data_IF_372143271961
#
_entry.id   IF_372143271961
#
_cell.length_a   1.000
_cell.length_b   1.000
_cell.length_c   1.000
_cell.angle_alpha   90.00
_cell.angle_beta   90.00
_cell.angle_gamma   90.00
#
_symmetry.space_group_name_H-M   'P 1'
#
loop_
_entity.id
_entity.type
_entity.pdbx_description
1 polymer ?
#
# COMPACT_ATOMS: atom_id res chain seq x y z
N UNK A 1 -13.59 17.67 21.46
CA UNK A 1 -13.48 18.44 20.15
C UNK A 1 -14.16 17.42 19.12
N UNK A 2 -15.21 17.68 18.38
CA UNK A 2 -16.33 16.92 17.12
C UNK A 2 -15.81 17.22 16.15
N UNK A 3 -14.24 16.86 15.24
CA UNK A 3 -13.87 17.10 13.79
C UNK A 3 -14.50 17.03 12.40
N UNK A 4 -15.77 16.43 12.82
CA UNK A 4 -17.18 16.09 11.78
C UNK A 4 -18.23 17.84 11.20
N UNK A 5 -17.74 18.73 12.27
CA UNK A 5 -18.15 19.90 12.39
C UNK A 5 -18.02 20.63 10.51
N UNK A 6 -17.21 20.09 10.11
CA UNK A 6 -16.07 21.01 9.07
C UNK A 6 -15.88 20.15 7.72
N UNK A 7 -16.88 18.84 8.05
CA UNK A 7 -17.19 17.89 6.78
C UNK A 7 -17.98 17.34 6.51
N UNK A 8 -19.26 18.72 5.98
CA UNK A 8 -20.47 18.45 5.87
C UNK A 8 -21.04 17.84 4.79
N UNK A 9 -20.04 17.41 3.82
CA UNK A 9 -19.54 16.43 2.36
C UNK A 9 -19.76 15.26 3.09
N UNK A 10 -19.14 14.56 4.09
CA UNK A 10 -19.35 13.35 4.58
C UNK A 10 -20.20 12.64 4.83
N UNK A 11 -20.88 13.33 5.79
CA UNK A 11 -22.25 13.09 6.86
C UNK A 11 -22.78 11.74 6.04
N UNK A 12 -23.26 12.07 5.03
CA UNK A 12 -23.91 10.36 4.47
C UNK A 12 -22.98 9.68 3.30
N UNK A 13 -21.32 10.15 3.50
CA UNK A 13 -20.08 9.36 2.88
C UNK A 13 -19.38 8.83 3.34
N UNK A 14 -19.34 8.51 4.61
CA UNK A 14 -18.30 8.07 6.11
C UNK A 14 -19.16 7.47 7.24
N UNK A 15 -18.93 6.46 6.92
CA UNK A 15 -19.36 5.47 8.32
C UNK A 15 -18.16 5.77 9.68
N UNK A 16 -18.08 6.29 10.25
CA UNK A 16 -17.05 6.82 11.46
C UNK A 16 -17.47 6.07 12.61
N UNK A 17 -17.29 4.81 12.58
CA UNK A 17 -17.89 4.48 13.97
C UNK A 17 -16.29 3.55 14.21
N UNK A 18 -16.59 2.91 15.74
CA UNK A 18 -15.29 2.10 16.60
C UNK A 18 -15.67 0.53 16.32
N UNK A 19 -14.60 0.25 15.97
CA UNK A 19 -14.53 -1.29 16.07
C UNK A 19 -15.00 -2.10 17.43
N UNK A 20 -16.54 -2.93 16.99
CA UNK A 20 -17.35 -3.63 18.12
C UNK A 20 -17.41 -5.23 17.86
N UNK A 21 -16.36 -6.14 18.64
CA UNK A 21 -16.42 -7.35 18.34
C UNK A 21 -17.72 -7.92 18.38
N UNK A 22 -18.50 -9.08 17.04
CA UNK A 22 -19.20 -10.06 16.97
C UNK A 22 -20.22 -9.02 16.07
N UNK A 23 -20.12 -6.86 15.79
CA UNK A 23 -20.93 -6.30 15.02
C UNK A 23 -20.31 -5.93 13.61
N UNK A 24 -19.20 -5.20 13.39
CA UNK A 24 -18.61 -4.74 12.43
C UNK A 24 -17.14 -5.76 12.32
N UNK A 25 -16.97 -6.08 13.49
CA UNK A 25 -15.42 -7.15 13.42
C UNK A 25 -15.13 -7.99 14.00
N UNK A 26 -14.77 -9.61 13.65
CA UNK A 26 -14.78 -10.82 14.61
C UNK A 26 -13.18 -10.60 14.97
N UNK A 27 -13.33 -10.61 16.27
CA UNK A 27 -11.49 -10.63 16.40
C UNK A 27 -10.83 -11.81 16.97
N UNK A 28 -9.91 -11.70 15.94
CA UNK A 28 -8.72 -12.76 15.73
C UNK A 28 -7.45 -11.92 15.26
N UNK A 29 -6.21 -12.78 15.06
CA UNK A 29 -5.43 -12.02 14.64
C UNK A 29 -4.96 -11.84 13.17
N UNK A 30 -5.58 -12.11 12.10
CA UNK A 30 -6.31 -11.96 11.14
C UNK A 30 -6.63 -10.53 10.48
N UNK A 31 -8.19 -10.58 11.49
CA UNK A 31 -8.82 -9.23 11.46
C UNK A 31 -8.49 -8.25 12.18
N UNK A 32 -7.58 -8.38 13.23
CA UNK A 32 -6.65 -7.43 13.88
C UNK A 32 -5.99 -6.67 12.76
N UNK A 33 -5.00 -7.60 12.13
CA UNK A 33 -4.48 -7.54 11.06
C UNK A 33 -4.90 -6.23 10.32
N UNK A 34 -5.73 -6.69 9.77
CA UNK A 34 -6.52 -6.05 8.39
C UNK A 34 -7.12 -4.59 8.90
N UNK A 35 -7.50 -4.78 10.36
CA UNK A 35 -8.19 -3.47 10.91
C UNK A 35 -6.79 -2.54 11.14
N UNK A 36 -5.93 -2.91 11.71
CA UNK A 36 -4.66 -2.21 11.70
C UNK A 36 -3.89 -1.26 10.27
N UNK A 37 -4.13 -2.32 9.47
CA UNK A 37 -3.53 -1.94 8.07
C UNK A 37 -4.67 -0.78 7.09
N UNK A 38 -5.74 -1.00 7.23
CA UNK A 38 -6.87 -0.03 6.78
C UNK A 38 -6.70 1.38 8.12
N UNK A 39 -6.82 1.05 8.85
CA UNK A 39 -6.62 2.39 9.81
C UNK A 39 -5.11 3.17 9.33
N UNK A 40 -4.03 2.70 9.36
CA UNK A 40 -2.77 3.05 8.68
C UNK A 40 -3.02 3.72 7.27
N UNK A 41 -3.98 3.35 6.61
CA UNK A 41 -4.05 4.04 4.74
C UNK A 41 -4.63 5.17 4.73
N UNK A 42 -6.01 4.97 6.31
CA UNK A 42 -6.26 6.37 6.07
C UNK A 42 -5.83 7.39 6.50
N UNK A 43 -5.28 7.22 7.91
CA UNK A 43 -4.67 7.89 9.06
C UNK A 43 -3.61 8.75 8.14
N UNK A 44 -2.66 7.69 7.29
CA UNK A 44 -1.59 8.45 6.97
C UNK A 44 -1.24 8.40 5.31
N UNK A 45 -2.59 8.84 5.18
CA UNK A 45 -3.07 8.92 3.68
C UNK A 45 -1.46 10.16 2.84
N UNK A 46 -1.48 9.56 1.91
CA UNK A 46 -0.67 10.71 0.75
C UNK A 46 0.92 11.10 1.45
N UNK A 47 1.09 11.16 2.90
CA UNK A 47 2.36 11.02 3.97
C UNK A 47 3.17 10.07 3.57
N UNK A 48 4.08 9.33 2.14
CA UNK A 48 5.22 8.84 1.87
C UNK A 48 5.20 7.30 2.47
N UNK A 49 4.13 6.79 3.43
CA UNK A 49 4.28 5.97 4.38
C UNK A 49 3.63 4.63 3.20
N UNK A 50 2.71 4.22 2.45
CA UNK A 50 1.97 3.20 1.92
C UNK A 50 2.81 2.16 1.50
N UNK A 51 3.69 2.29 0.55
CA UNK A 51 4.46 1.58 -0.35
C UNK A 51 5.41 1.07 0.59
N UNK A 52 5.98 1.79 1.17
CA UNK A 52 6.89 0.43 2.28
C UNK A 52 6.38 0.09 3.25
N UNK A 53 4.80 0.07 4.05
CA UNK A 53 4.38 -1.00 5.01
C UNK A 53 3.93 -1.75 3.90
N UNK A 54 3.29 -1.65 2.35
CA UNK A 54 2.89 -2.98 1.78
C UNK A 54 3.98 -3.69 1.27
N UNK A 55 5.77 -3.53 0.98
CA UNK A 55 6.83 -4.28 1.10
C UNK A 55 6.83 -5.07 2.26
N UNK A 56 6.73 -4.09 3.12
CA UNK A 56 6.82 -4.64 4.71
C UNK A 56 6.20 -5.70 5.46
N UNK A 57 4.85 -6.06 4.62
CA UNK A 57 3.69 -6.94 5.03
C UNK A 57 4.05 -7.87 3.67
N UNK A 58 5.08 -7.89 2.94
CA UNK A 58 4.63 -8.77 1.82
C UNK A 58 3.82 -9.17 0.73
N UNK A 59 3.05 -7.73 0.98
CA UNK A 59 1.53 -7.96 0.56
C UNK A 59 1.83 -6.77 -1.04
N UNK A 60 2.96 -6.42 -1.34
CA UNK A 60 2.94 -5.30 -2.23
C UNK A 60 2.33 -5.73 -3.81
N UNK A 61 2.82 -7.09 -4.56
CA UNK A 61 2.60 -7.57 -5.21
C UNK A 61 0.76 -7.40 -5.36
N UNK A 62 0.30 -7.96 -4.34
CA UNK A 62 -1.42 -8.30 -4.59
C UNK A 62 -2.07 -6.69 -4.11
N UNK A 63 -1.46 -5.64 -3.30
CA UNK A 63 -2.11 -4.57 -3.33
C UNK A 63 -1.83 -3.69 -4.88
N UNK A 64 -1.04 -3.86 -5.40
CA UNK A 64 -0.38 -2.68 -6.38
C UNK A 64 -0.98 -3.59 -7.51
N UNK A 65 -1.02 -4.60 -8.24
CA UNK A 65 -1.67 -5.38 -9.31
C UNK A 65 -3.71 -5.43 -9.37
N UNK A 66 -3.99 -4.94 -7.85
CA UNK A 66 -5.69 -5.32 -7.58
C UNK A 66 -5.77 -3.46 -8.16
N UNK A 67 -4.69 -2.75 -7.88
CA UNK A 67 -4.91 -1.18 -7.97
C UNK A 67 -4.80 -0.91 -9.69
N UNK A 68 -3.88 -1.54 -10.17
CA UNK A 68 -4.01 -1.13 -11.62
C UNK A 68 -5.09 -1.62 -12.05
N UNK A 69 -5.63 -2.77 -12.02
CA UNK A 69 -7.01 -3.64 -12.40
C UNK A 69 -7.79 -2.52 -12.49
N UNK A 70 -8.64 -2.28 -11.21
CA UNK A 70 -9.01 -1.34 -10.96
C UNK A 70 -9.20 0.24 -11.68
N UNK A 71 -8.10 0.79 -11.89
CA UNK A 71 -7.38 2.18 -12.55
C UNK A 71 -7.13 1.50 -13.67
N UNK A 72 -7.10 1.04 -14.06
CA UNK A 72 -6.69 0.90 -15.59
C UNK A 72 -7.80 1.00 -16.85
N UNK A 73 -9.08 1.17 -16.23
CA UNK A 73 -10.23 1.84 -17.17
C UNK A 73 -10.12 3.78 -17.13
N UNK A 74 -9.87 3.95 -15.98
CA UNK A 74 -9.67 5.83 -15.67
C UNK A 74 -8.51 6.34 -15.61
N UNK A 75 -7.48 5.32 -15.90
CA UNK A 75 -6.11 6.20 -16.10
C UNK A 75 -5.52 5.23 -17.39
N UNK A 76 -5.26 5.74 -18.41
CA UNK A 76 -4.58 4.73 -19.67
C UNK A 76 -3.33 4.52 -19.67
N UNK A 77 -2.36 4.93 -18.79
CA UNK A 77 -0.74 4.68 -18.22
C UNK A 77 -0.60 3.17 -17.54
N UNK A 78 -2.00 3.51 -16.95
CA UNK A 78 -2.15 1.65 -16.41
C UNK A 78 -2.50 0.90 -17.15
N UNK A 79 -2.51 0.79 -18.39
CA UNK A 79 -3.17 0.01 -19.20
C UNK A 79 -2.15 -1.32 -19.80
N UNK A 80 -0.65 -0.82 -19.35
CA UNK A 80 0.21 -1.97 -19.05
C UNK A 80 0.62 -2.45 -17.88
N UNK A 81 0.57 -1.69 -16.82
CA UNK A 81 0.95 -1.27 -15.79
C UNK A 81 0.87 -3.05 -14.94
N UNK A 82 2.19 -3.56 -14.54
CA UNK A 82 2.20 -5.19 -13.56
C UNK A 82 3.43 -4.85 -13.11
N UNK A 83 3.48 -5.32 -11.72
CA UNK A 83 4.10 -5.95 -10.60
C UNK A 83 4.42 -7.22 -10.27
N UNK A 84 6.13 -7.01 -10.21
CA UNK A 84 6.47 -8.32 -10.46
C UNK A 84 6.97 -8.55 -8.89
N UNK A 85 6.32 -9.55 -8.30
CA UNK A 85 7.18 -10.33 -7.07
C UNK A 85 8.59 -10.33 -7.04
N UNK A 86 9.35 -9.82 -6.16
CA UNK A 86 10.83 -10.24 -6.27
C UNK A 86 11.31 -9.53 -6.86
N UNK A 87 11.11 -8.36 -7.61
CA UNK A 87 11.66 -7.92 -8.27
C UNK A 87 11.30 -6.53 -8.28
N UNK A 88 9.79 -5.69 -7.88
CA UNK A 88 9.88 -4.45 -7.85
C UNK A 88 9.45 -3.90 -5.99
N UNK A 89 9.54 -4.60 -5.25
CA UNK A 89 9.66 -4.23 -3.89
C UNK A 89 10.98 -3.48 -3.44
N UNK A 90 11.98 -2.89 -4.39
CA UNK A 90 13.09 -2.66 -4.23
C UNK A 90 13.72 -1.94 -5.16
N UNK A 91 14.05 -0.60 -5.37
CA UNK A 91 15.28 0.43 -6.60
C UNK A 91 15.94 -0.65 -6.58
N UNK A 92 16.16 -0.74 -8.09
CA UNK A 92 17.52 -1.74 -8.56
C UNK A 92 18.73 -0.51 -7.94
N UNK A 93 19.99 -1.02 -7.29
CA UNK A 93 21.01 -0.69 -7.34
C UNK A 93 21.69 0.10 -8.46
N UNK A 94 22.08 1.32 -8.68
CA UNK A 94 22.64 2.03 -9.29
C UNK A 94 23.63 1.28 -9.79
N UNK A 95 23.37 0.78 -11.71
CA UNK A 95 24.61 0.22 -12.41
C UNK A 95 26.03 1.14 -12.55
N UNK A 96 26.22 2.65 -12.23
CA UNK A 96 27.23 3.14 -12.50
C UNK A 96 27.77 2.41 -10.39
N UNK A 97 27.32 2.41 -9.76
CA UNK A 97 27.92 1.96 -8.51
C UNK A 97 28.84 0.45 -8.04
N UNK A 98 28.12 -0.26 -9.12
CA UNK A 98 28.43 -2.11 -9.14
C UNK A 98 29.67 -1.61 -9.89
N UNK A 99 29.70 -1.20 -11.13
CA UNK A 99 30.90 -0.80 -11.74
C UNK A 99 32.22 0.01 -11.48
N UNK A 100 31.60 0.68 -10.63
CA UNK A 100 32.96 1.20 -9.39
C UNK A 100 33.63 0.60 -8.32
N UNK A 101 32.32 0.11 -7.86
CA UNK A 101 33.18 -1.41 -7.06
C UNK A 101 33.62 -2.79 -7.52
N UNK A 102 33.98 -2.51 -8.69
CA UNK A 102 34.59 -3.70 -9.63
C UNK A 102 33.33 -4.51 -9.49
N UNK A 103 32.52 -4.71 -9.20
CA UNK A 103 31.29 -6.05 -8.90
C UNK A 103 31.50 -6.09 -7.45
N UNK A 104 32.27 -5.81 -6.35
CA UNK A 104 31.98 -6.01 -5.63
C UNK A 104 30.80 -5.88 -5.02
N UNK A 105 29.96 -4.96 -4.96
CA UNK A 105 27.90 -4.85 -4.75
C UNK A 105 27.36 -5.71 -6.20
N UNK A 106 26.64 -6.30 -5.36
CA UNK A 106 25.61 -7.19 -6.00
C UNK A 106 24.40 -6.44 -6.33
N UNK A 107 23.63 -6.90 -7.88
CA UNK A 107 22.20 -6.32 -7.76
C UNK A 107 21.47 -6.76 -6.14
N UNK A 108 20.04 -6.96 -6.46
CA UNK A 108 19.04 -7.06 -5.89
C UNK A 108 18.46 -7.71 -6.44
N UNK A 109 17.78 -9.13 -6.29
CA UNK A 109 16.98 -10.34 -6.38
C UNK A 109 16.03 -9.68 -7.92
N UNK A 110 15.97 -10.31 -9.44
CA UNK A 110 15.27 -9.79 -10.27
C UNK A 110 15.59 -8.72 -11.09
N UNK A 111 16.78 -8.45 -11.03
CA UNK A 111 17.54 -7.07 -11.35
C UNK A 111 18.94 -7.50 -12.62
#
# INVERSE_FOLDING_TARGET
KNSTALTGYANDKTLIETYKNGDNIVWNEENARKALRWERRLELAMENGRFFDLVRWGIADQAMNAYYDAEKSRRSYYSSAHFTADRNEYLPIPEAQIRLSKYLYKQNPGY
#
